data_IF_075964930526
#
_entry.id   IF_075964930526
#
_cell.length_a   1.000
_cell.length_b   1.000
_cell.length_c   1.000
_cell.angle_alpha   90.00
_cell.angle_beta   90.00
_cell.angle_gamma   90.00
#
_symmetry.space_group_name_H-M   'P 1'
#
loop_
_entity.id
_entity.type
_entity.pdbx_description
1 polymer ?
#
# COMPACT_ATOMS: atom_id res chain seq x y z
N UNK A 1 20.06 -30.47 29.72
CA UNK A 1 18.40 -30.00 30.00
C UNK A 1 18.32 -28.77 29.68
N UNK A 2 17.48 -27.65 29.11
CA UNK A 2 16.86 -26.69 29.09
C UNK A 2 17.12 -25.31 29.36
N UNK A 3 17.31 -24.85 28.13
CA UNK A 3 15.53 -23.03 27.59
C UNK A 3 16.38 -22.16 28.30
N UNK A 4 16.59 -21.41 28.28
CA UNK A 4 16.48 -20.42 26.91
C UNK A 4 16.93 -18.94 26.83
N UNK A 5 16.37 -18.40 25.71
CA UNK A 5 17.26 -17.08 25.17
C UNK A 5 15.99 -15.66 25.69
N UNK A 6 16.78 -15.02 26.11
CA UNK A 6 15.96 -13.34 26.53
C UNK A 6 16.90 -12.66 27.03
N UNK A 7 17.29 -11.00 26.89
CA UNK A 7 16.40 -10.63 26.02
C UNK A 7 17.01 -9.29 25.13
N UNK A 8 17.31 -8.86 24.37
CA UNK A 8 17.92 -7.93 23.37
C UNK A 8 17.41 -6.50 23.84
N UNK A 9 18.16 -5.98 24.62
CA UNK A 9 18.81 -4.74 25.18
C UNK A 9 18.13 -3.11 24.14
N UNK A 10 16.82 -2.77 24.91
CA UNK A 10 17.60 -1.11 25.16
C UNK A 10 17.08 -0.10 23.39
N UNK A 11 16.27 0.27 23.19
CA UNK A 11 15.93 1.90 23.12
C UNK A 11 16.83 2.90 22.57
N UNK A 12 17.36 2.59 20.92
CA UNK A 12 17.77 4.02 20.58
C UNK A 12 17.79 3.76 19.15
N UNK A 13 16.17 4.65 18.83
CA UNK A 13 15.97 4.92 17.77
C UNK A 13 15.60 6.27 17.60
N UNK A 14 15.10 7.01 18.38
CA UNK A 14 14.42 8.30 18.75
C UNK A 14 14.76 9.74 18.48
N UNK A 15 15.96 9.46 17.72
CA UNK A 15 16.76 10.71 16.99
C UNK A 15 17.13 11.73 16.23
N UNK A 16 16.60 10.48 14.94
CA UNK A 16 17.14 11.31 13.53
C UNK A 16 16.50 11.62 12.44
N UNK A 17 15.24 11.78 12.70
CA UNK A 17 14.34 11.97 11.23
C UNK A 17 13.69 13.19 11.17
N UNK A 18 14.01 14.53 11.84
CA UNK A 18 13.34 15.58 11.73
C UNK A 18 13.66 16.72 10.92
N UNK A 19 14.34 16.28 9.86
CA UNK A 19 14.40 17.44 8.32
C UNK A 19 14.65 16.81 7.21
N UNK A 20 13.76 15.36 7.30
CA UNK A 20 13.47 15.13 5.86
C UNK A 20 11.95 14.29 6.09
N UNK A 21 11.21 15.10 6.78
CA UNK A 21 9.85 14.90 7.14
C UNK A 21 8.54 15.78 6.53
N UNK A 22 9.26 16.78 5.82
CA UNK A 22 8.31 18.21 5.16
C UNK A 22 8.08 17.84 3.63
N UNK A 23 8.17 16.91 2.72
CA UNK A 23 7.40 17.39 1.68
C UNK A 23 6.89 16.04 0.66
N UNK A 24 6.48 15.25 1.30
CA UNK A 24 5.27 14.06 1.24
C UNK A 24 4.13 14.33 2.03
N UNK A 25 3.46 15.12 1.80
CA UNK A 25 1.51 14.56 2.20
C UNK A 25 1.44 13.77 1.60
N UNK A 26 2.02 12.47 2.23
CA UNK A 26 1.43 11.30 2.39
C UNK A 26 -0.14 11.05 2.78
N UNK A 27 -1.45 11.63 1.76
CA UNK A 27 -2.36 11.04 1.58
C UNK A 27 -2.85 10.18 2.48
N UNK A 28 -3.08 9.88 3.81
CA UNK A 28 -3.54 8.97 5.00
C UNK A 28 -3.63 7.92 3.71
N UNK A 29 -3.70 6.46 3.37
CA UNK A 29 -4.01 5.73 2.84
C UNK A 29 -5.63 5.38 2.82
N UNK A 30 -6.53 4.98 1.84
CA UNK A 30 -7.49 5.24 2.17
C UNK A 30 -7.74 3.90 2.80
N UNK A 31 -7.26 2.78 1.91
CA UNK A 31 -7.50 1.80 3.09
C UNK A 31 -6.02 0.35 2.39
N UNK A 32 -6.53 -0.99 2.65
CA UNK A 32 -5.59 -1.80 2.02
C UNK A 32 -6.90 -2.81 1.12
N UNK A 33 -7.53 -3.17 0.45
CA UNK A 33 -8.25 -3.80 -0.26
C UNK A 33 -7.71 -5.18 -1.15
N UNK A 34 -8.90 -5.92 -1.45
CA UNK A 34 -8.47 -7.14 -2.55
C UNK A 34 -9.02 -6.81 -3.38
N UNK A 35 -7.98 -7.70 -4.35
CA UNK A 35 -7.64 -7.17 -5.80
C UNK A 35 -9.20 -8.30 -6.37
N UNK A 36 -10.04 -8.26 -6.80
CA UNK A 36 -11.26 -8.91 -7.69
C UNK A 36 -11.37 -9.05 -8.93
N UNK A 37 -10.65 -8.22 -9.98
CA UNK A 37 -10.67 -8.51 -11.18
C UNK A 37 -8.96 -8.03 -11.92
N UNK A 38 -8.72 -8.85 -12.87
CA UNK A 38 -7.37 -8.42 -13.49
C UNK A 38 -7.06 -7.17 -13.97
N UNK A 39 -6.68 -6.19 -14.19
CA UNK A 39 -6.04 -5.05 -15.42
C UNK A 39 -4.44 -4.98 -15.52
N UNK A 40 -4.46 -4.99 -16.80
CA UNK A 40 -2.90 -5.24 -17.50
C UNK A 40 -2.94 -3.83 -17.97
N UNK A 41 -1.84 -3.12 -17.89
CA UNK A 41 -1.26 -2.18 -17.68
C UNK A 41 -0.65 -1.43 -19.83
N UNK A 42 -1.30 -0.57 -20.04
CA UNK A 42 -0.97 0.37 -21.48
C UNK A 42 0.02 1.21 -21.39
N UNK A 43 0.02 2.26 -20.72
CA UNK A 43 0.74 3.32 -19.48
C UNK A 43 1.74 2.74 -18.99
N UNK A 44 2.89 3.90 -18.70
CA UNK A 44 3.52 3.56 -17.74
C UNK A 44 3.60 3.71 -16.34
N UNK A 45 2.19 4.75 -16.20
CA UNK A 45 2.08 5.12 -14.63
C UNK A 45 0.62 4.03 -14.51
N UNK A 46 0.19 3.27 -15.23
CA UNK A 46 -0.84 2.02 -14.84
C UNK A 46 0.10 0.88 -13.98
N UNK A 47 -0.63 0.41 -13.19
CA UNK A 47 -0.31 -1.06 -12.34
C UNK A 47 -0.41 -2.12 -12.80
N UNK A 48 -0.23 -3.46 -12.97
CA UNK A 48 -0.22 -4.54 -13.15
C UNK A 48 -1.46 -5.41 -11.64
N UNK A 49 -2.49 -5.70 -11.68
CA UNK A 49 -2.87 -6.29 -10.84
C UNK A 49 -3.97 -7.24 -11.22
N UNK A 50 -3.85 -8.23 -9.90
CA UNK A 50 -4.16 -9.66 -10.02
C UNK A 50 -5.51 -10.42 -9.03
N UNK A 51 -6.31 -10.57 -9.40
CA UNK A 51 -7.59 -11.36 -8.29
C UNK A 51 -6.15 -11.94 -7.07
N UNK A 52 -6.59 -11.76 -5.77
CA UNK A 52 -6.24 -12.30 -4.80
C UNK A 52 -4.77 -11.23 -4.08
N UNK A 53 -4.49 -10.22 -5.15
CA UNK A 53 -3.18 -9.22 -4.94
C UNK A 53 -4.12 -8.42 -4.09
N UNK A 54 -3.11 -7.70 -2.71
CA UNK A 54 -3.07 -6.74 -1.76
C UNK A 54 -2.72 -5.64 -2.43
N UNK A 55 -3.72 -4.67 -2.18
CA UNK A 55 -3.31 -3.17 -2.75
C UNK A 55 -3.46 -2.09 -1.86
N UNK A 56 -2.63 -1.37 -1.22
CA UNK A 56 -3.09 0.13 -0.37
C UNK A 56 -3.32 1.15 -1.53
N UNK A 57 -4.90 1.56 -0.99
CA UNK A 57 -4.91 2.70 -2.52
C UNK A 57 -4.86 3.75 -1.39
N UNK A 58 -4.05 4.98 -2.02
CA UNK A 58 -4.06 6.33 -1.92
C UNK A 58 -4.66 7.73 -2.03
N UNK A 59 -4.97 7.45 -3.60
CA UNK A 59 -5.65 8.35 -3.79
C UNK A 59 -6.88 7.37 -4.69
N UNK A 60 -8.01 8.31 -4.65
CA UNK A 60 -9.54 7.87 -5.77
C UNK A 60 -9.28 9.46 -6.42
N UNK A 61 -9.70 9.30 -7.45
CA UNK A 61 -9.80 9.93 -8.36
C UNK A 61 -11.52 10.09 -9.05
N UNK A 62 -12.17 11.04 -9.81
CA UNK A 62 -13.67 11.66 -9.79
C UNK A 62 -13.94 10.54 -10.80
N UNK A 63 -12.38 10.06 -11.55
CA UNK A 63 -12.97 9.48 -13.03
C UNK A 63 -13.36 7.86 -12.99
N UNK A 64 -12.91 7.57 -11.81
CA UNK A 64 -12.85 6.36 -11.51
C UNK A 64 -11.87 5.44 -11.42
N UNK A 65 -10.80 6.27 -11.48
CA UNK A 65 -9.23 5.62 -11.10
C UNK A 65 -8.80 5.54 -9.88
N UNK A 66 -7.79 4.71 -9.46
CA UNK A 66 -7.26 5.15 -7.91
C UNK A 66 -5.87 4.93 -8.23
N UNK A 67 -5.34 5.37 -7.62
CA UNK A 67 -3.70 5.15 -7.36
C UNK A 67 -3.34 4.74 -6.10
N UNK A 68 -2.53 3.32 -6.42
CA UNK A 68 -2.40 2.67 -5.17
C UNK A 68 -0.69 1.85 -5.06
N UNK A 69 -0.86 1.07 -4.52
CA UNK A 69 0.48 0.49 -4.14
C UNK A 69 0.03 -0.93 -4.34
N UNK A 70 0.48 -1.80 -4.73
CA UNK A 70 0.44 -3.20 -4.59
C UNK A 70 1.62 -3.97 -3.89
N UNK A 71 1.30 -4.61 -2.49
CA UNK A 71 1.81 -4.98 -1.47
C UNK A 71 2.59 -6.29 -2.04
N UNK A 72 1.74 -7.00 -2.33
CA UNK A 72 2.02 -8.54 -3.10
C UNK A 72 2.87 -8.74 -4.54
N UNK A 73 2.90 -7.24 -5.22
CA UNK A 73 3.77 -7.47 -6.37
C UNK A 73 5.02 -6.70 -6.14
N UNK A 74 5.55 -6.71 -4.80
CA UNK A 74 7.07 -6.33 -4.63
C UNK A 74 6.55 -4.06 -4.51
N UNK A 75 5.48 -4.10 -3.71
CA UNK A 75 5.25 -2.51 -3.70
C UNK A 75 5.39 -1.75 -4.46
N UNK A 76 4.94 -2.40 -5.74
CA UNK A 76 4.86 -1.27 -7.01
C UNK A 76 3.55 -0.07 -6.57
N UNK A 77 3.94 0.94 -7.11
CA UNK A 77 3.03 2.38 -7.18
C UNK A 77 2.92 2.53 -8.52
N UNK A 78 1.05 2.60 -8.91
CA UNK A 78 0.53 3.03 -10.12
C UNK A 78 -1.14 3.44 -10.04
N UNK A 79 -1.32 3.55 -11.20
CA UNK A 79 -2.94 3.92 -11.30
C UNK A 79 -3.70 3.24 -11.85
N UNK A 80 -4.81 2.45 -11.57
CA UNK A 80 -6.28 1.35 -12.05
C UNK A 80 -7.17 1.81 -11.92
N UNK A 81 -8.17 0.83 -12.44
CA UNK A 81 -9.65 1.35 -12.18
C UNK A 81 -10.05 0.74 -11.03
N UNK A 82 -11.02 1.58 -10.44
CA UNK A 82 -11.53 1.36 -8.78
C UNK A 82 -12.02 0.05 -8.56
N UNK A 83 -13.01 -0.30 -9.73
CA UNK A 83 -13.76 -1.54 -9.71
C UNK A 83 -13.36 -2.65 -9.85
N UNK A 84 -11.90 -2.49 -9.96
CA UNK A 84 -10.90 -3.91 -9.95
C UNK A 84 -10.13 -4.17 -8.33
N UNK A 85 -10.98 -3.75 -7.26
CA UNK A 85 -11.38 -3.71 -6.06
C UNK A 85 -12.12 -4.01 -5.24
N UNK A 86 -12.46 -5.00 -4.14
CA UNK A 86 -13.59 -4.84 -3.27
C UNK A 86 -13.24 -3.81 -2.14
N UNK A 87 -13.79 -2.48 -2.48
CA UNK A 87 -13.69 -1.42 -1.67
C UNK A 87 -15.64 -1.82 -1.16
N UNK A 88 -16.45 -2.73 -1.71
CA UNK A 88 -17.48 -2.61 -0.71
C UNK A 88 -17.52 -2.95 0.93
N UNK A 89 -16.56 -2.86 2.03
CA UNK A 89 -16.96 -2.72 3.57
C UNK A 89 -16.49 -1.85 3.97
N UNK A 90 -17.57 -0.93 4.97
CA UNK A 90 -17.97 -0.93 5.69
C UNK A 90 -19.58 -0.67 5.77
N UNK A 91 -20.14 -1.54 6.41
CA UNK A 91 -21.51 -1.00 6.92
C UNK A 91 -21.83 -1.87 8.06
#
# INVERSE_FOLDING_TARGET
MTKSIVSSSAKAWEQQNSAYEVLEEEAKPLGSYKVIATYSPTLADELDIQPGDTVTILVEYDDGWVQGINETRGGIKGVFPRHCVDMNRAS
#
